data_IF_993177023505
#
_entry.id   IF_993177023505
#
_cell.length_a   1.000
_cell.length_b   1.000
_cell.length_c   1.000
_cell.angle_alpha   90.00
_cell.angle_beta   90.00
_cell.angle_gamma   90.00
#
_symmetry.space_group_name_H-M   'P 1'
#
loop_
_entity.id
_entity.type
_entity.pdbx_description
1 polymer ?
#
# COMPACT_ATOMS: atom_id res chain seq x y z
N UNK A 1 25.86 27.75 12.13
CA UNK A 1 24.63 27.16 12.71
C UNK A 1 23.67 26.41 12.18
N UNK A 2 24.04 24.87 12.68
CA UNK A 2 23.30 24.05 11.78
C UNK A 2 22.15 23.94 12.71
N UNK A 3 20.83 23.83 11.77
CA UNK A 3 19.59 24.10 12.23
C UNK A 3 19.36 22.08 12.32
N UNK A 4 19.17 21.94 14.19
CA UNK A 4 18.54 20.68 14.30
C UNK A 4 17.33 20.48 13.09
N UNK A 5 17.76 19.07 12.43
CA UNK A 5 16.77 18.38 11.73
C UNK A 5 15.66 18.00 12.76
N UNK A 6 14.60 18.32 12.85
CA UNK A 6 13.83 17.82 13.91
C UNK A 6 13.15 16.38 13.74
N UNK A 7 13.60 15.81 14.15
CA UNK A 7 13.40 13.97 14.51
C UNK A 7 12.25 14.21 13.93
N UNK A 8 11.03 14.27 12.84
CA UNK A 8 9.85 13.43 12.80
C UNK A 8 10.48 12.11 12.64
N UNK A 9 9.54 11.41 13.85
CA UNK A 9 9.43 9.94 13.95
C UNK A 9 8.80 9.53 12.62
N UNK A 10 9.54 8.10 12.25
CA UNK A 10 8.96 7.59 10.29
C UNK A 10 7.19 7.63 10.53
N UNK A 11 6.55 8.20 9.45
CA UNK A 11 5.32 7.92 9.45
C UNK A 11 4.29 6.54 9.65
N UNK A 12 3.38 6.37 10.40
CA UNK A 12 3.16 5.49 10.90
C UNK A 12 2.68 4.78 9.74
N UNK A 13 2.88 3.02 10.23
CA UNK A 13 2.17 1.74 8.92
C UNK A 13 0.61 1.39 9.37
N UNK A 14 -0.27 1.35 8.91
CA UNK A 14 -1.46 1.18 9.10
C UNK A 14 -1.47 -0.59 7.76
N UNK A 15 -1.57 -1.08 8.44
CA UNK A 15 -2.00 -2.47 8.02
C UNK A 15 -3.50 -2.44 7.86
N UNK A 16 -4.26 -2.90 6.89
CA UNK A 16 -5.96 -3.25 6.30
C UNK A 16 -5.99 -4.23 5.70
N UNK A 17 -7.15 -4.82 6.08
CA UNK A 17 -7.36 -6.34 5.35
C UNK A 17 -8.45 -6.54 4.90
N UNK A 18 -9.18 -7.46 4.53
CA UNK A 18 -10.53 -7.54 3.11
C UNK A 18 -11.45 -8.41 4.35
N UNK A 19 -11.07 -8.66 5.56
CA UNK A 19 -11.76 -9.03 6.64
C UNK A 19 -11.53 -8.92 8.02
N UNK A 20 -12.26 -9.29 9.33
CA UNK A 20 -11.94 -9.39 10.89
C UNK A 20 -10.77 -10.52 10.92
N UNK A 21 -9.73 -9.24 12.37
CA UNK A 21 -8.72 -10.64 12.41
C UNK A 21 -7.20 -9.87 11.72
N UNK A 22 -7.03 -8.31 11.32
CA UNK A 22 -6.32 -7.88 10.79
C UNK A 22 -4.89 -8.12 11.51
N UNK A 23 -5.71 -7.98 12.97
CA UNK A 23 -3.80 -7.87 14.02
C UNK A 23 -3.59 -9.23 13.56
N UNK A 24 -3.89 -10.08 13.68
CA UNK A 24 -3.75 -11.72 13.33
C UNK A 24 -3.20 -11.89 12.27
N UNK A 25 -3.48 -11.58 10.80
CA UNK A 25 -2.81 -11.38 9.63
C UNK A 25 -1.70 -11.02 9.60
N UNK A 26 -1.65 -9.73 9.97
CA UNK A 26 -0.07 -8.77 9.76
C UNK A 26 0.80 -9.22 11.34
N UNK A 27 0.40 -10.27 12.27
CA UNK A 27 0.97 -10.53 13.30
C UNK A 27 2.78 -10.30 13.22
N UNK A 28 3.68 -10.52 12.27
CA UNK A 28 4.58 -10.26 12.03
C UNK A 28 5.16 -9.48 11.52
N UNK A 29 4.22 -8.31 10.57
CA UNK A 29 4.28 -7.11 10.27
C UNK A 29 4.39 -5.98 11.33
N UNK A 30 3.29 -6.30 12.35
CA UNK A 30 3.17 -5.41 13.46
C UNK A 30 4.42 -5.53 14.48
N UNK A 31 5.23 -6.91 14.52
CA UNK A 31 6.00 -6.80 15.08
C UNK A 31 7.33 -5.90 15.10
N UNK A 32 7.63 -6.65 13.80
CA UNK A 32 9.15 -5.89 12.83
C UNK A 32 9.05 -4.74 12.58
N UNK A 33 7.58 -4.01 11.90
CA UNK A 33 7.64 -2.75 11.22
C UNK A 33 6.99 -1.39 12.47
N UNK A 34 6.42 -2.25 13.47
CA UNK A 34 6.03 -1.67 14.63
C UNK A 34 4.51 -0.98 13.77
N UNK A 35 3.90 -2.01 12.84
CA UNK A 35 2.86 -1.13 12.21
C UNK A 35 1.50 -1.55 13.14
N UNK A 36 0.41 -0.91 12.79
CA UNK A 36 -0.77 -0.62 13.79
C UNK A 36 -2.06 -1.29 12.68
N UNK A 37 -2.89 -2.20 12.72
CA UNK A 37 -3.64 -3.39 12.52
C UNK A 37 -5.12 -2.28 12.31
N UNK A 38 -5.81 -1.98 11.08
CA UNK A 38 -7.40 -1.52 11.17
C UNK A 38 -8.06 -3.03 11.30
N UNK A 39 -9.07 -3.01 12.32
CA UNK A 39 -10.28 -4.02 12.64
C UNK A 39 -11.26 -3.52 11.61
N UNK A 40 -11.25 -4.67 10.67
CA UNK A 40 -12.76 -4.25 10.17
C UNK A 40 -13.80 -5.38 10.72
N UNK A 41 -14.90 -4.77 10.35
CA UNK A 41 -16.45 -5.54 11.05
C UNK A 41 -16.65 -6.90 9.75
N UNK A 42 -16.64 -6.54 8.58
CA UNK A 42 -17.16 -6.94 7.75
C UNK A 42 -16.63 -7.95 6.77
N UNK A 43 -16.80 -8.65 5.90
CA UNK A 43 -15.76 -8.74 4.55
C UNK A 43 -15.80 -7.96 3.75
N UNK A 44 -14.87 -7.89 2.85
CA UNK A 44 -14.81 -6.56 1.87
C UNK A 44 -15.05 -7.59 0.41
N UNK A 45 -16.40 -7.29 -0.15
CA UNK A 45 -16.25 -7.77 -1.22
C UNK A 45 -15.98 -6.66 -2.36
N UNK A 46 -15.08 -6.91 -3.36
CA UNK A 46 -14.13 -5.91 -4.04
C UNK A 46 -15.02 -5.70 -5.41
N UNK A 47 -15.72 -6.60 -5.79
CA UNK A 47 -17.28 -6.45 -6.72
C UNK A 47 -18.45 -5.82 -6.42
N UNK A 48 -18.63 -5.80 -5.18
CA UNK A 48 -19.43 -4.84 -4.92
C UNK A 48 -19.49 -3.72 -4.14
N UNK A 49 -19.62 -2.22 -4.87
CA UNK A 49 -19.73 -1.35 -4.70
C UNK A 49 -19.87 -0.06 -3.44
N UNK A 50 -21.08 -1.36 -2.89
CA UNK A 50 -21.33 -1.16 -0.85
C UNK A 50 -20.60 -1.50 -0.41
N UNK A 51 -20.02 -2.47 -0.49
CA UNK A 51 -19.52 -3.18 0.09
C UNK A 51 -17.78 -1.96 0.50
N UNK A 52 -17.45 -1.86 -0.84
CA UNK A 52 -16.50 -1.12 -1.21
C UNK A 52 -16.36 0.34 -0.42
N UNK A 53 -17.29 0.87 -0.27
CA UNK A 53 -17.91 2.38 0.01
C UNK A 53 -17.72 2.00 1.76
N UNK A 54 -18.76 1.23 2.03
CA UNK A 54 -18.25 0.94 3.73
C UNK A 54 -17.34 0.88 4.46
N UNK A 55 -16.30 -0.21 3.51
CA UNK A 55 -14.99 -0.75 4.20
C UNK A 55 -14.07 0.76 4.05
N UNK A 56 -14.02 1.67 2.59
CA UNK A 56 -13.13 2.66 2.96
C UNK A 56 -13.55 3.79 3.89
N UNK A 57 -15.03 4.22 4.47
CA UNK A 57 -15.60 4.74 5.24
C UNK A 57 -15.09 4.33 6.63
N UNK A 58 -15.02 3.01 6.85
CA UNK A 58 -14.09 2.88 8.39
C UNK A 58 -12.82 2.55 8.18
N UNK A 59 -11.48 2.61 7.17
CA UNK A 59 -10.85 2.64 6.98
C UNK A 59 -10.13 4.00 7.12
N UNK A 60 -10.98 5.19 6.67
CA UNK A 60 -10.37 6.55 6.73
C UNK A 60 -10.74 6.97 7.92
N UNK A 61 -12.27 6.66 8.92
CA UNK A 61 -12.33 6.61 9.86
C UNK A 61 -11.43 6.64 11.26
N UNK A 62 -10.66 5.36 11.41
CA UNK A 62 -9.52 4.13 12.14
C UNK A 62 -8.40 4.94 11.65
N UNK A 63 -7.75 5.52 10.18
CA UNK A 63 -6.64 6.11 10.13
C UNK A 63 -6.70 8.07 10.28
N UNK A 64 -7.65 8.52 10.31
CA UNK A 64 -7.86 9.90 10.75
C UNK A 64 -7.39 11.03 10.10
N UNK A 65 -6.84 11.97 10.44
CA UNK A 65 -6.54 13.12 9.75
C UNK A 65 -5.02 13.99 10.10
N UNK A 66 -4.98 13.31 10.94
CA UNK A 66 -4.02 13.72 11.74
C UNK A 66 -2.38 13.98 11.15
N UNK A 67 -1.97 12.79 10.11
CA UNK A 67 -0.86 12.75 9.41
C UNK A 67 -1.42 11.80 8.21
N UNK A 68 -0.43 12.15 6.89
CA UNK A 68 -0.42 10.89 6.14
C UNK A 68 0.32 9.27 6.31
N UNK A 69 -0.49 8.26 6.61
CA UNK A 69 0.45 6.94 6.74
C UNK A 69 0.61 6.39 5.46
N UNK A 70 1.64 5.25 5.77
CA UNK A 70 2.13 4.42 4.96
C UNK A 70 0.93 3.14 4.80
N UNK A 71 0.23 2.53 3.93
CA UNK A 71 -1.18 1.83 4.00
C UNK A 71 -0.13 0.32 3.33
N UNK A 72 -0.47 -0.61 4.13
CA UNK A 72 -0.04 -1.82 4.02
C UNK A 72 -1.19 -2.76 3.60
N UNK A 73 -1.75 -3.43 2.46
CA UNK A 73 -2.43 -3.97 2.17
C UNK A 73 -2.53 -5.16 1.32
N UNK A 74 -3.21 -6.46 1.38
CA UNK A 74 -2.72 -7.71 0.83
C UNK A 74 -3.90 -8.49 0.12
N UNK A 75 -3.81 -8.81 -1.07
CA UNK A 75 -4.81 -9.66 -1.48
C UNK A 75 -5.68 -8.36 -2.61
N UNK A 76 -7.52 -8.89 -1.81
CA UNK A 76 -8.40 -7.80 -2.01
C UNK A 76 -8.63 -6.17 -1.90
N UNK A 77 -7.72 -6.26 -0.26
CA UNK A 77 -7.75 -5.53 0.40
C UNK A 77 -6.84 -4.14 -0.13
N UNK A 78 -5.72 -4.60 -1.16
CA UNK A 78 -5.17 -4.11 -2.10
C UNK A 78 -5.70 -2.97 -2.90
N UNK A 79 -6.72 -3.42 -3.97
CA UNK A 79 -7.64 -2.94 -4.45
C UNK A 79 -8.35 -1.86 -3.42
N UNK A 80 -8.90 -1.60 -2.71
CA UNK A 80 -9.36 -0.95 -1.83
C UNK A 80 -8.31 0.22 -1.14
N UNK A 81 -7.14 -0.21 -0.78
CA UNK A 81 -6.22 0.76 -0.64
C UNK A 81 -5.41 1.50 -1.83
N UNK A 82 -5.53 1.37 -3.18
CA UNK A 82 -5.73 1.79 -4.52
C UNK A 82 -6.67 3.14 -4.21
N UNK A 83 -7.56 2.52 -4.17
CA UNK A 83 -9.17 3.15 -4.61
C UNK A 83 -8.84 4.23 -3.15
N UNK A 84 -8.94 4.07 -1.91
CA UNK A 84 -8.33 4.94 -0.42
C UNK A 84 -6.87 6.18 -1.17
N UNK A 85 -5.91 5.63 -1.64
CA UNK A 85 -4.92 6.63 -2.26
C UNK A 85 -5.19 7.64 -3.10
N UNK A 86 -6.09 6.84 -4.15
CA UNK A 86 -6.87 7.67 -5.37
C UNK A 86 -7.87 8.86 -4.50
N UNK A 87 -9.00 8.21 -3.70
CA UNK A 87 -10.08 9.13 -3.00
C UNK A 87 -8.99 10.76 -2.19
N UNK A 88 -8.39 9.80 -1.08
CA UNK A 88 -7.81 10.44 -0.09
C UNK A 88 -6.36 10.49 0.02
N UNK A 89 -5.57 11.30 -1.42
CA UNK A 89 -4.47 11.63 -1.22
C UNK A 89 -3.90 12.16 -0.42
N UNK A 90 -4.04 12.98 0.35
CA UNK A 90 -3.62 13.95 1.38
C UNK A 90 -3.43 12.34 2.79
N UNK A 91 -4.06 11.49 2.55
CA UNK A 91 -4.08 10.62 4.07
C UNK A 91 -3.03 8.95 3.88
N UNK A 92 -2.48 9.28 2.83
CA UNK A 92 -1.93 7.98 2.21
C UNK A 92 -0.59 8.57 2.28
N UNK A 93 0.55 7.91 2.41
CA UNK A 93 1.99 8.55 2.04
C UNK A 93 2.72 7.88 1.09
N UNK A 94 2.35 6.61 1.14
CA UNK A 94 2.44 5.34 0.08
C UNK A 94 1.86 4.24 0.17
N UNK A 95 1.42 3.15 -0.59
CA UNK A 95 1.06 2.04 -0.40
C UNK A 95 2.19 1.10 -0.63
N UNK A 96 2.27 0.04 0.21
CA UNK A 96 2.72 -1.47 0.58
C UNK A 96 1.66 -2.56 -0.04
N UNK A 97 1.52 -2.86 -1.08
CA UNK A 97 0.46 -3.95 -1.77
C UNK A 97 1.20 -5.08 -1.73
N UNK A 98 0.83 -6.52 -1.11
CA UNK A 98 0.95 -7.55 -1.07
C UNK A 98 0.19 -8.30 -1.65
N UNK A 99 0.79 -9.37 -2.82
CA UNK A 99 -0.03 -10.15 -3.89
C UNK A 99 -1.85 -9.64 -4.01
N UNK A 100 -1.52 -8.50 -4.45
CA UNK A 100 -2.90 -8.10 -5.15
C UNK A 100 -3.83 -8.62 -5.56
N UNK A 101 -5.17 -8.33 -5.68
CA UNK A 101 -6.16 -8.90 -6.08
C UNK A 101 -7.10 -7.95 -6.40
N UNK A 102 -7.82 -7.93 -8.16
CA UNK A 102 -8.17 -6.74 -8.89
C UNK A 102 -10.23 -7.14 -9.48
N UNK A 103 -11.40 -6.43 -9.32
CA UNK A 103 -12.21 -6.77 -9.78
C UNK A 103 -12.58 -6.87 -11.06
N UNK A 104 -11.62 -6.56 -12.24
CA UNK A 104 -11.00 -7.00 -13.33
C UNK A 104 -10.42 -5.73 -13.63
N UNK A 105 -9.68 -6.13 -14.91
CA UNK A 105 -8.74 -5.52 -15.91
C UNK A 105 -9.52 -4.54 -16.61
N UNK A 106 -10.32 -3.40 -16.18
CA UNK A 106 -11.12 -2.50 -16.94
C UNK A 106 -10.63 -1.76 -17.54
N UNK A 107 -11.32 -0.71 -18.26
CA UNK A 107 -10.81 1.45 -18.47
C UNK A 107 -10.64 1.73 -17.35
N UNK A 108 -12.01 2.01 -16.64
CA UNK A 108 -11.89 2.56 -15.88
C UNK A 108 -11.48 2.32 -14.40
N UNK A 109 -10.81 0.98 -14.16
CA UNK A 109 -9.41 0.48 -13.52
C UNK A 109 -8.16 0.75 -13.62
N UNK A 110 -7.86 1.51 -15.27
CA UNK A 110 -6.70 2.12 -15.37
C UNK A 110 -6.91 3.19 -15.57
N UNK A 111 -7.64 3.66 -15.47
CA UNK A 111 -7.95 5.30 -15.24
C UNK A 111 -7.59 5.60 -13.51
N UNK A 112 -8.13 4.31 -12.96
CA UNK A 112 -7.99 4.98 -11.23
C UNK A 112 -6.55 4.44 -11.08
N UNK A 113 -5.90 3.44 -11.65
CA UNK A 113 -4.47 3.28 -11.07
C UNK A 113 -3.86 4.92 -11.82
N UNK A 114 -3.86 5.48 -13.04
CA UNK A 114 -3.56 7.01 -13.63
C UNK A 114 -3.36 7.87 -12.44
N UNK A 115 -4.42 7.92 -11.99
CA UNK A 115 -4.99 8.76 -10.80
C UNK A 115 -4.48 8.94 -9.97
N UNK A 116 -3.65 7.97 -9.01
CA UNK A 116 -2.92 7.73 -7.93
C UNK A 116 -1.77 8.26 -8.10
N UNK A 117 -1.53 9.58 -7.07
CA UNK A 117 -0.16 9.68 -7.18
C UNK A 117 0.83 9.48 -6.35
N UNK A 118 0.24 8.50 -5.28
CA UNK A 118 1.13 8.29 -4.24
C UNK A 118 1.92 6.83 -4.50
N UNK A 119 3.53 7.18 -3.80
CA UNK A 119 4.52 5.92 -4.39
C UNK A 119 3.47 4.75 -4.21
N UNK A 120 4.15 3.97 -4.73
CA UNK A 120 3.20 2.46 -4.41
C UNK A 120 4.29 1.78 -4.52
N UNK A 121 4.55 0.36 -3.71
CA UNK A 121 5.51 -0.76 -3.96
C UNK A 121 4.44 -2.07 -4.16
N UNK A 122 4.51 -2.71 -5.05
CA UNK A 122 3.92 -4.10 -5.26
C UNK A 122 4.73 -5.57 -4.97
N UNK A 123 4.43 -6.00 -4.11
CA UNK A 123 5.22 -7.37 -4.13
C UNK A 123 4.46 -8.40 -4.34
N UNK A 124 4.94 -9.01 -5.30
CA UNK A 124 4.04 -10.36 -5.40
C UNK A 124 4.42 -11.66 -4.84
N UNK A 125 4.38 -12.86 -4.67
CA UNK A 125 4.55 -14.18 -4.26
C UNK A 125 4.97 -14.49 -5.67
N UNK A 126 6.13 -15.45 -6.03
CA UNK A 126 5.99 -16.38 -7.20
C UNK A 126 6.58 -17.99 -6.58
N UNK A 127 5.62 -18.89 -6.62
CA UNK A 127 6.41 -20.14 -6.88
C UNK A 127 7.28 -20.55 -8.07
N UNK A 128 8.68 -21.35 -7.85
CA UNK A 128 9.02 -22.14 -8.74
C UNK A 128 8.19 -22.33 -10.44
N UNK A 129 8.74 -21.90 -11.00
CA UNK A 129 7.84 -21.93 -12.46
C UNK A 129 6.80 -21.50 -12.74
N UNK A 130 6.23 -20.28 -11.69
CA UNK A 130 4.76 -19.17 -11.90
C UNK A 130 5.13 -19.01 -13.27
N UNK A 131 3.70 -18.52 -13.80
CA UNK A 131 3.56 -18.33 -15.69
C UNK A 131 3.95 -16.76 -15.60
N UNK A 132 3.88 -15.76 -16.06
CA UNK A 132 3.89 -14.37 -16.62
C UNK A 132 1.97 -14.12 -16.64
N UNK A 133 1.19 -14.92 -16.43
CA UNK A 133 -0.19 -14.76 -16.18
C UNK A 133 -0.55 -14.29 -14.79
N UNK A 134 -0.06 -14.70 -13.59
CA UNK A 134 -0.19 -15.06 -12.22
C UNK A 134 0.60 -13.70 -11.79
N UNK A 135 1.87 -13.23 -12.53
CA UNK A 135 2.07 -11.96 -12.24
C UNK A 135 1.47 -10.86 -12.76
N UNK A 136 0.91 -10.87 -13.95
CA UNK A 136 0.18 -9.82 -14.71
C UNK A 136 -0.48 -8.77 -13.85
N UNK A 137 -1.49 -9.40 -12.62
CA UNK A 137 -2.21 -8.23 -11.63
C UNK A 137 -1.48 -7.25 -11.05
N UNK A 138 -0.33 -8.11 -10.30
CA UNK A 138 0.71 -7.19 -9.66
C UNK A 138 1.54 -6.40 -10.50
N UNK A 139 2.00 -6.52 -11.86
CA UNK A 139 2.76 -5.81 -13.07
C UNK A 139 1.52 -4.81 -13.18
N UNK A 140 0.82 -5.10 -13.86
CA UNK A 140 -0.21 -4.29 -13.86
C UNK A 140 -0.56 -3.00 -12.72
N UNK A 141 -0.88 -3.36 -11.77
CA UNK A 141 -0.51 -2.38 -10.58
C UNK A 141 0.35 -1.46 -10.83
N UNK A 142 1.91 -2.23 -10.59
CA UNK A 142 2.99 -1.45 -10.26
C UNK A 142 2.92 -0.33 -11.77
N UNK A 143 2.99 -1.22 -13.11
CA UNK A 143 3.27 -0.24 -14.26
C UNK A 143 2.00 0.35 -14.76
N UNK A 144 0.76 0.89 -13.85
CA UNK A 144 -0.31 1.75 -14.17
C UNK A 144 -0.30 3.07 -13.14
N UNK A 145 0.63 2.78 -11.93
CA UNK A 145 0.58 4.00 -11.22
C UNK A 145 2.58 4.80 -11.49
N UNK A 146 2.55 6.05 -11.81
CA UNK A 146 3.33 6.91 -12.15
C UNK A 146 4.81 6.32 -11.15
N UNK A 147 4.34 6.25 -9.89
CA UNK A 147 5.39 5.85 -9.15
C UNK A 147 5.57 4.56 -8.56
N UNK A 148 5.13 3.65 -9.15
CA UNK A 148 4.93 2.37 -9.18
C UNK A 148 6.44 1.64 -9.21
N UNK A 149 6.37 1.01 -7.92
CA UNK A 149 7.89 0.04 -7.94
C UNK A 149 6.64 -1.54 -7.84
N UNK A 150 7.77 -2.46 -9.03
CA UNK A 150 7.21 -4.12 -8.84
C UNK A 150 8.51 -4.64 -8.24
N UNK A 151 8.26 -5.66 -7.34
CA UNK A 151 8.66 -6.52 -6.62
C UNK A 151 8.48 -8.23 -6.72
N UNK A 152 9.62 -9.23 -7.18
CA UNK A 152 9.11 -10.72 -7.09
C UNK A 152 9.88 -11.03 -5.66
N UNK A 153 8.87 -11.82 -4.63
CA UNK A 153 9.73 -13.16 -3.81
C UNK A 153 9.68 -13.80 -4.59
N UNK A 154 10.66 -15.12 -5.01
CA UNK A 154 10.23 -15.86 -5.92
C UNK A 154 10.77 -17.13 -4.89
N UNK A 155 10.40 -18.27 -5.00
CA UNK A 155 9.95 -19.72 -4.45
C UNK A 155 9.09 -19.88 -3.05
N UNK A 156 7.85 -18.94 -3.24
CA UNK A 156 7.08 -18.82 -2.49
C UNK A 156 5.66 -18.46 -2.82
N UNK A 157 4.58 -19.34 -1.56
CA UNK A 157 3.22 -19.31 -2.31
C UNK A 157 2.55 -17.93 -1.71
N UNK A 158 1.23 -17.54 -1.91
CA UNK A 158 0.49 -16.61 -1.66
C UNK A 158 0.21 -16.85 -0.10
N UNK A 159 0.22 -15.75 1.12
CA UNK A 159 0.89 -14.60 0.55
C UNK A 159 2.10 -14.72 0.90
N UNK A 160 2.96 -13.34 0.31
CA UNK A 160 4.78 -13.54 0.89
C UNK A 160 4.68 -12.78 1.95
N UNK A 161 3.80 -12.42 2.73
CA UNK A 161 3.74 -11.17 3.80
C UNK A 161 4.23 -12.28 4.65
N UNK A 162 3.61 -13.30 4.64
CA UNK A 162 3.50 -14.80 5.79
C UNK A 162 4.51 -15.74 5.30
N UNK A 163 4.43 -16.17 4.12
CA UNK A 163 5.71 -17.31 3.99
C UNK A 163 7.34 -16.48 3.67
N UNK A 164 6.86 -15.68 3.62
CA UNK A 164 8.39 -14.90 3.57
C UNK A 164 8.61 -13.43 3.93
N UNK A 165 7.87 -13.49 5.36
CA UNK A 165 7.74 -11.87 6.19
C UNK A 165 9.60 -11.13 6.24
N UNK A 166 10.37 -11.83 6.51
CA UNK A 166 11.47 -11.13 6.76
C UNK A 166 11.71 -10.28 5.26
N UNK A 167 11.84 -11.26 4.30
CA UNK A 167 11.85 -10.65 3.21
C UNK A 167 10.84 -9.21 2.27
N UNK A 168 9.78 -9.89 2.77
CA UNK A 168 8.71 -8.50 2.59
C UNK A 168 9.12 -7.24 3.85
N UNK A 169 9.39 -7.54 4.70
CA UNK A 169 9.58 -6.05 5.58
C UNK A 169 11.05 -5.60 5.18
N UNK A 170 11.98 -6.12 4.83
CA UNK A 170 12.73 -5.58 4.37
C UNK A 170 12.20 -4.68 3.07
N UNK A 171 12.00 -5.11 2.45
CA UNK A 171 11.20 -4.40 0.63
C UNK A 171 10.28 -3.12 1.53
N UNK A 172 9.47 -3.69 2.25
CA UNK A 172 8.56 -2.26 2.76
C UNK A 172 9.44 -1.26 3.99
N UNK A 173 10.31 -1.56 4.15
CA UNK A 173 10.93 -0.80 4.76
C UNK A 173 11.76 -0.18 4.26
N UNK A 174 12.72 -0.49 3.23
CA UNK A 174 13.35 -0.19 1.98
C UNK A 174 12.79 0.78 1.48
N UNK A 175 11.34 0.78 1.05
CA UNK A 175 10.50 1.43 0.53
C UNK A 175 9.92 2.72 1.38
N UNK A 176 9.28 2.82 2.24
CA UNK A 176 9.23 3.82 3.55
C UNK A 176 9.86 4.48 3.49
N UNK A 177 11.31 4.11 3.63
CA UNK A 177 12.33 5.40 3.67
C UNK A 177 12.16 6.29 2.10
N UNK A 178 12.42 5.62 1.11
CA UNK A 178 11.81 6.11 -0.27
C UNK A 178 11.09 7.23 -0.46
N UNK A 179 9.70 6.65 0.28
CA UNK A 179 8.69 7.47 -0.08
C UNK A 179 8.70 8.53 0.97
N UNK A 180 9.11 8.44 2.00
CA UNK A 180 8.90 9.63 3.12
C UNK A 180 10.23 10.74 2.31
N UNK A 181 11.40 10.72 1.80
CA UNK A 181 12.71 11.17 1.16
C UNK A 181 11.76 11.67 0.13
N UNK A 182 10.76 11.12 -0.59
CA UNK A 182 10.00 11.90 -1.51
C UNK A 182 9.53 13.13 -1.51
N UNK A 183 8.38 13.02 -0.17
CA UNK A 183 7.05 13.88 -0.17
C UNK A 183 8.39 14.84 0.54
N UNK A 184 9.29 14.86 1.21
CA UNK A 184 10.40 16.09 1.77
C UNK A 184 10.65 16.69 0.50
N UNK A 185 10.97 16.50 -0.34
CA UNK A 185 11.64 16.87 -1.79
C UNK A 185 10.57 17.83 -2.06
N UNK A 186 8.94 17.88 -2.49
CA UNK A 186 7.46 17.83 -2.54
C UNK A 186 7.94 19.84 -2.72
N UNK A 187 8.03 20.33 -1.48
CA UNK A 187 7.85 21.75 -0.90
C UNK A 187 9.13 22.59 -1.28
N UNK A 188 10.36 21.57 -1.62
CA UNK A 188 11.23 22.76 -2.68
C UNK A 188 11.63 22.63 -3.61
N UNK A 189 10.24 21.61 -5.03
CA UNK A 189 10.01 21.85 -6.22
C UNK A 189 9.30 22.94 -6.17
N UNK A 190 8.15 23.37 -5.77
CA UNK A 190 6.80 24.27 -5.77
C UNK A 190 7.79 25.96 -5.62
N UNK A 191 8.57 25.95 -3.99
CA UNK A 191 9.33 26.88 -4.38
C UNK A 191 9.97 27.48 -5.13
N UNK A 192 10.80 26.38 -5.92
CA UNK A 192 11.60 26.92 -7.23
C UNK A 192 10.80 26.78 -8.41
N UNK A 193 9.00 26.93 -8.51
CA UNK A 193 8.68 26.81 -9.83
C UNK A 193 8.03 28.21 -9.46
N UNK A 194 7.71 28.59 -8.45
CA UNK A 194 6.96 29.95 -7.99
C UNK A 194 8.22 31.47 -7.88
N UNK A 195 9.28 31.29 -8.68
CA UNK A 195 10.29 32.00 -8.19
C UNK A 195 11.00 32.13 -10.01
#
# INVERSE_FOLDING_TARGET
MMREIPDRGSEPIVCVHDRPGGAHWFAEQIDTLGARPVEVEDVLDIDDDASLARWLRHVVGEIGSDAPVHVLATGPAAYAAVVLAARYPDLVRSLLLGDPRIPGDTEEYRDLLASVRTPTLVIASAIEGASDRELAVPQSIAGGIDNGVFVVIDGVAVPAHRERGSSFDEWATSFTVIAEGLGALEPRRQEKADA
#
